data_IF_995264872257
#
_entry.id   IF_995264872257
#
_cell.length_a   1.000
_cell.length_b   1.000
_cell.length_c   1.000
_cell.angle_alpha   90.00
_cell.angle_beta   90.00
_cell.angle_gamma   90.00
#
_symmetry.space_group_name_H-M   'P 1'
#
loop_
_entity.id
_entity.type
_entity.pdbx_description
1 polymer ?
#
# COMPACT_ATOMS: atom_id res chain seq x y z
N UNK A 1 -11.10 1.21 19.76
CA UNK A 1 -10.23 1.59 20.55
C UNK A 1 -10.20 3.13 20.95
N UNK A 2 -9.42 3.34 22.59
CA UNK A 2 -10.34 4.48 22.80
C UNK A 2 -9.14 5.89 22.60
N UNK A 3 -9.13 6.88 22.83
CA UNK A 3 -8.40 8.16 22.76
C UNK A 3 -6.99 8.01 22.90
N UNK A 4 -6.85 7.37 24.14
CA UNK A 4 -5.55 7.78 24.64
C UNK A 4 -4.43 7.16 24.03
N UNK A 5 -5.21 5.75 23.55
CA UNK A 5 -4.28 4.81 22.88
C UNK A 5 -4.07 5.39 21.14
N UNK A 6 -4.95 6.09 20.61
CA UNK A 6 -5.31 6.64 18.93
C UNK A 6 -3.98 7.91 19.42
N UNK A 7 -3.94 8.92 20.40
CA UNK A 7 -2.81 9.83 20.82
C UNK A 7 -1.33 8.88 20.82
N UNK A 8 -1.23 7.82 21.88
CA UNK A 8 -0.11 6.89 21.79
C UNK A 8 0.33 6.94 20.28
N UNK A 9 -0.30 5.88 19.67
CA UNK A 9 -0.47 5.68 18.01
C UNK A 9 0.16 6.88 17.51
N UNK A 10 -0.63 7.99 17.43
CA UNK A 10 0.19 9.25 16.40
C UNK A 10 1.79 9.72 17.30
N UNK A 11 1.60 9.83 18.56
CA UNK A 11 2.88 10.47 19.01
C UNK A 11 3.87 9.24 18.44
N UNK A 12 3.71 8.26 18.23
CA UNK A 12 4.78 7.56 17.42
C UNK A 12 5.17 7.42 15.99
N UNK A 13 4.24 8.11 15.22
CA UNK A 13 4.02 8.57 14.08
C UNK A 13 4.75 9.76 13.88
N UNK A 14 4.41 11.09 15.43
CA UNK A 14 5.28 12.32 14.51
C UNK A 14 7.09 11.81 15.27
N UNK A 15 7.03 10.87 16.24
CA UNK A 15 8.47 10.41 16.41
C UNK A 15 9.14 9.92 15.44
N UNK A 16 8.35 9.37 15.29
CA UNK A 16 9.30 8.50 13.95
C UNK A 16 10.34 9.30 13.07
N UNK A 17 11.16 8.46 12.50
CA UNK A 17 12.52 9.02 11.31
C UNK A 17 12.00 8.35 10.19
N UNK A 18 10.95 7.36 9.93
CA UNK A 18 10.74 6.84 8.92
C UNK A 18 9.60 6.51 8.97
N UNK A 19 8.20 6.06 8.10
CA UNK A 19 7.05 5.41 8.41
C UNK A 19 7.24 4.60 7.02
N UNK A 20 6.70 3.10 7.00
CA UNK A 20 6.70 1.81 6.32
C UNK A 20 5.05 1.90 6.18
N UNK A 21 4.57 1.82 4.91
CA UNK A 21 3.53 1.86 4.66
C UNK A 21 2.78 0.57 4.09
N UNK A 22 2.14 -0.50 4.51
CA UNK A 22 1.64 -1.87 3.61
C UNK A 22 -0.06 -1.33 3.80
N UNK A 23 -0.31 -1.45 2.69
CA UNK A 23 -1.80 -0.52 2.22
C UNK A 23 -2.36 -2.23 1.32
N UNK A 24 -3.30 -2.77 1.98
CA UNK A 24 -4.26 -3.85 1.67
C UNK A 24 -5.38 -3.96 1.05
N UNK A 25 -6.29 -5.34 0.90
CA UNK A 25 -7.44 -5.50 0.26
C UNK A 25 -8.29 -4.80 1.41
N UNK A 26 -8.68 -4.33 2.38
CA UNK A 26 -9.65 -3.12 2.57
C UNK A 26 -10.16 -1.73 1.94
N UNK A 27 -8.64 -1.20 1.38
CA UNK A 27 -8.63 0.08 0.36
C UNK A 27 -9.15 -0.55 -0.88
N UNK A 28 -9.73 -1.22 -1.28
CA UNK A 28 -9.90 -1.37 -2.43
C UNK A 28 -11.40 -0.54 -2.49
N UNK A 29 -11.78 -0.24 -3.81
CA UNK A 29 -12.86 0.80 -4.21
C UNK A 29 -13.94 -0.16 -4.24
N UNK A 30 -13.64 -1.61 -5.20
CA UNK A 30 -14.89 -2.70 -5.11
C UNK A 30 -14.09 -3.91 -4.46
N UNK A 31 -14.51 -4.31 -3.51
CA UNK A 31 -14.42 -5.85 -3.15
C UNK A 31 -14.78 -7.05 -4.00
N UNK A 32 -15.78 -6.69 -4.61
CA UNK A 32 -16.88 -7.70 -5.39
C UNK A 32 -15.72 -7.95 -7.24
N UNK A 33 -15.25 -9.01 -7.47
CA UNK A 33 -13.90 -9.30 -8.41
C UNK A 33 -14.91 -9.40 -9.42
N UNK A 34 -16.09 -9.17 -9.91
CA UNK A 34 -17.23 -9.46 -11.03
C UNK A 34 -17.75 -8.24 -11.21
N UNK A 35 -17.85 -7.45 -11.25
CA UNK A 35 -18.20 -5.57 -11.89
C UNK A 35 -16.86 -5.06 -12.12
N UNK A 36 -16.26 -4.95 -13.33
CA UNK A 36 -15.11 -4.55 -13.82
C UNK A 36 -16.10 -3.41 -14.70
N UNK A 37 -17.41 -3.30 -14.43
CA UNK A 37 -17.99 -2.51 -15.70
C UNK A 37 -18.35 -1.08 -14.78
N UNK A 38 -18.49 -1.20 -13.45
CA UNK A 38 -19.16 -0.11 -12.63
C UNK A 38 -18.31 -0.21 -11.03
N UNK A 39 -17.05 0.95 -11.13
CA UNK A 39 -16.28 1.06 -10.10
C UNK A 39 -17.46 2.04 -9.15
N UNK A 40 -17.59 1.01 -7.99
CA UNK A 40 -19.07 1.60 -6.86
C UNK A 40 -17.75 2.40 -6.04
N UNK A 41 -17.62 3.48 -6.36
CA UNK A 41 -16.64 4.10 -5.54
C UNK A 41 -16.98 4.70 -4.16
N UNK A 42 -16.42 3.57 -3.39
CA UNK A 42 -16.20 4.28 -1.79
C UNK A 42 -15.83 5.24 -1.07
N UNK A 43 -16.63 6.22 -0.86
CA UNK A 43 -15.90 7.89 -0.73
C UNK A 43 -15.31 7.75 0.89
N UNK A 44 -15.50 6.50 1.37
CA UNK A 44 -14.54 6.58 2.59
C UNK A 44 -12.95 6.04 2.07
N UNK A 45 -13.15 5.36 1.28
CA UNK A 45 -11.88 4.98 0.66
C UNK A 45 -10.71 6.39 0.63
N UNK A 46 -11.54 7.22 -0.49
CA UNK A 46 -10.70 8.58 -1.09
C UNK A 46 -10.50 9.07 -0.03
N UNK A 47 -11.80 9.13 1.56
CA UNK A 47 -11.12 10.00 2.66
C UNK A 47 -10.07 9.04 3.56
N UNK A 48 -9.87 7.63 3.16
CA UNK A 48 -8.77 7.38 3.80
C UNK A 48 -8.05 7.74 3.78
N UNK A 49 -7.25 7.94 2.07
CA UNK A 49 -6.40 8.20 1.32
C UNK A 49 -5.44 9.79 1.66
N UNK A 50 -7.08 10.42 1.44
CA UNK A 50 -6.41 12.12 2.16
C UNK A 50 -5.90 12.09 3.33
N UNK A 51 -6.52 11.32 4.75
CA UNK A 51 -6.02 11.68 5.71
C UNK A 51 -5.09 10.54 6.10
N UNK A 52 -4.50 9.88 5.50
CA UNK A 52 -3.13 9.36 5.34
C UNK A 52 -2.24 10.04 4.53
N UNK A 53 -2.36 10.72 3.77
CA UNK A 53 -1.63 11.70 3.13
C UNK A 53 -1.36 13.05 4.41
N UNK A 54 -2.24 13.33 5.19
CA UNK A 54 -2.27 14.46 5.73
C UNK A 54 -1.46 13.70 6.88
N UNK A 55 -0.92 12.38 6.93
CA UNK A 55 0.04 12.04 8.21
C UNK A 55 1.49 11.62 7.56
N UNK A 56 1.73 11.94 6.28
CA UNK A 56 2.71 11.07 5.93
C UNK A 56 3.37 12.55 4.82
N UNK A 57 2.58 13.24 4.85
CA UNK A 57 3.23 14.66 3.77
C UNK A 57 4.50 15.69 3.99
N UNK A 58 4.91 14.84 5.65
CA UNK A 58 6.24 15.86 6.49
C UNK A 58 7.32 14.66 6.72
N UNK A 59 6.91 13.67 6.22
CA UNK A 59 7.52 12.26 6.91
C UNK A 59 8.48 11.66 5.46
N UNK A 60 9.63 10.85 6.12
CA UNK A 60 10.42 10.13 5.03
C UNK A 60 9.20 9.21 5.18
N UNK A 61 8.83 8.53 3.99
CA UNK A 61 7.90 7.33 3.84
C UNK A 61 7.98 6.65 2.75
N UNK A 62 7.37 5.15 2.76
CA UNK A 62 7.00 4.74 1.56
C UNK A 62 6.17 3.60 1.91
N UNK A 63 5.50 3.60 0.51
CA UNK A 63 4.07 2.60 0.46
C UNK A 63 4.00 1.61 -0.44
N UNK A 64 4.19 0.52 0.43
CA UNK A 64 3.86 -0.84 -0.85
C UNK A 64 2.52 -1.19 -0.81
N UNK A 65 1.81 -1.72 -1.97
CA UNK A 65 0.55 -1.78 -2.01
C UNK A 65 0.26 -3.20 -2.58
N UNK A 66 -0.69 -3.99 -2.23
CA UNK A 66 -1.35 -4.87 -2.90
C UNK A 66 -2.68 -4.59 -3.75
N UNK A 67 -3.10 -3.38 -3.44
CA UNK A 67 -4.84 -2.67 -4.20
C UNK A 67 -4.21 -2.20 -5.25
N UNK A 68 -4.66 -3.04 -6.64
CA UNK A 68 -4.75 -3.07 -7.95
C UNK A 68 -5.16 -1.80 -8.66
N UNK A 69 -6.90 -1.18 -8.11
CA UNK A 69 -7.68 -0.46 -8.37
C UNK A 69 -7.13 1.03 -9.33
N UNK A 70 -5.91 1.45 -8.93
CA UNK A 70 -5.40 2.63 -9.38
C UNK A 70 -5.81 4.04 -8.71
N UNK A 71 -6.57 4.20 -7.34
CA UNK A 71 -6.83 5.14 -6.94
C UNK A 71 -5.30 5.41 -5.95
N UNK A 72 -4.73 5.29 -5.38
CA UNK A 72 -3.68 5.60 -4.84
C UNK A 72 -2.65 6.74 -5.84
N UNK A 73 -3.05 6.31 -6.75
CA UNK A 73 -2.13 7.17 -8.25
C UNK A 73 -2.58 8.30 -8.32
N UNK A 74 -3.66 8.54 -8.17
CA UNK A 74 -4.69 10.15 -7.93
C UNK A 74 -4.32 10.97 -6.76
N UNK A 75 -3.77 9.88 -5.81
CA UNK A 75 -3.61 10.84 -4.44
C UNK A 75 -2.26 11.81 -4.92
N UNK A 76 -2.29 12.56 -3.94
CA UNK A 76 -1.18 13.62 -3.93
C UNK A 76 0.03 13.16 -2.75
N UNK A 77 0.40 11.27 -2.87
CA UNK A 77 1.46 11.03 -2.68
C UNK A 77 2.74 11.16 -3.70
N UNK A 78 3.52 11.26 -3.18
CA UNK A 78 4.95 11.46 -4.31
C UNK A 78 5.12 9.73 -4.68
N UNK A 79 4.65 9.90 -6.32
CA UNK A 79 5.01 8.42 -7.11
C UNK A 79 5.97 7.27 -6.91
N UNK A 80 6.96 8.00 -6.80
CA UNK A 80 8.28 7.46 -6.47
C UNK A 80 8.39 6.60 -4.74
N UNK A 81 7.33 6.98 -4.18
CA UNK A 81 7.22 6.42 -2.73
C UNK A 81 6.22 6.01 -2.94
N UNK A 82 5.62 4.87 -4.05
CA UNK A 82 4.52 3.98 -3.81
C UNK A 82 5.04 2.72 -5.31
N UNK A 83 5.39 1.67 -4.34
CA UNK A 83 5.47 0.16 -4.79
C UNK A 83 4.29 -0.35 -4.91
N UNK A 84 3.96 -1.25 -5.94
CA UNK A 84 2.91 -2.07 -6.44
C UNK A 84 2.72 -3.14 -7.17
N UNK A 85 4.23 -4.07 -6.28
CA UNK A 85 3.98 -5.44 -6.78
C UNK A 85 3.05 -6.36 -7.18
N UNK A 86 1.67 -5.95 -7.03
CA UNK A 86 0.62 -6.63 -7.98
C UNK A 86 0.19 -5.94 -8.99
N UNK A 87 0.67 -4.98 -9.32
CA UNK A 87 0.19 -3.85 -10.94
C UNK A 87 -0.90 -2.89 -10.75
N UNK A 88 -1.36 -2.76 -11.41
CA UNK A 88 -2.41 -1.23 -11.64
C UNK A 88 -3.23 -1.63 -12.89
N UNK A 89 -4.38 -1.78 -12.81
CA UNK A 89 -5.34 -1.63 -13.44
C UNK A 89 -5.43 -0.88 -14.59
N UNK A 90 -4.13 0.34 -14.68
CA UNK A 90 -4.34 1.79 -15.19
C UNK A 90 -3.50 1.57 -16.12
N UNK A 91 -1.94 0.78 -15.74
CA UNK A 91 -1.53 0.41 -16.66
C UNK A 91 -1.49 -0.95 -17.46
N UNK A 92 -0.98 -0.62 -18.70
CA UNK A 92 -1.22 -1.95 -20.06
C UNK A 92 -0.03 -2.41 -20.49
N UNK A 93 -0.19 -3.94 -20.53
CA UNK A 93 0.57 -4.73 -20.81
C UNK A 93 0.04 -5.63 -22.25
N UNK A 94 0.94 -6.10 -22.80
CA UNK A 94 0.78 -6.90 -24.08
C UNK A 94 0.06 -8.49 -23.42
N UNK A 95 -0.94 -8.59 -23.66
CA UNK A 95 -1.89 -10.00 -23.43
C UNK A 95 -0.95 -11.07 -24.06
N UNK A 96 0.09 -11.12 -25.21
CA UNK A 96 0.71 -11.98 -25.52
C UNK A 96 2.32 -12.38 -24.65
N UNK A 97 2.40 -10.92 -23.80
CA UNK A 97 3.48 -10.80 -23.13
C UNK A 97 4.70 -10.93 -24.11
N UNK A 98 4.52 -10.58 -25.32
CA UNK A 98 5.49 -10.36 -26.31
C UNK A 98 6.91 -8.88 -26.08
N UNK A 99 6.96 -8.34 -25.49
CA UNK A 99 7.30 -6.99 -24.83
C UNK A 99 7.31 -6.78 -23.50
N UNK A 100 8.25 -6.34 -22.66
CA UNK A 100 8.30 -6.15 -21.42
C UNK A 100 8.19 -4.60 -21.60
N UNK A 101 7.63 -3.86 -22.43
CA UNK A 101 7.11 -2.51 -22.17
C UNK A 101 5.82 -2.50 -21.69
N UNK A 102 5.58 -1.57 -21.08
CA UNK A 102 4.11 -1.24 -19.57
C UNK A 102 3.53 0.13 -20.42
N UNK A 103 2.77 0.74 -20.66
CA UNK A 103 1.75 1.47 -21.16
C UNK A 103 1.21 2.60 -20.43
N UNK A 104 0.32 3.95 -20.35
CA UNK A 104 -0.43 4.06 -19.34
C UNK A 104 -1.38 3.88 -20.17
N UNK A 105 -2.79 4.40 -19.25
CA UNK A 105 -3.95 3.87 -19.86
C UNK A 105 -4.36 4.74 -21.22
N UNK A 106 -4.67 4.41 -22.38
CA UNK A 106 -5.04 5.78 -23.34
C UNK A 106 -3.67 6.07 -23.69
N UNK A 107 -2.20 5.76 -23.82
CA UNK A 107 -1.28 6.09 -24.17
C UNK A 107 -1.27 5.47 -25.50
N UNK A 108 -1.72 4.04 -25.78
CA UNK A 108 -1.66 3.79 -27.65
C UNK A 108 -3.64 3.65 -27.35
N UNK A 109 -3.67 4.36 -28.12
CA UNK A 109 -5.54 5.22 -28.54
C UNK A 109 -6.09 4.10 -29.37
N UNK A 110 -5.48 2.59 -29.82
CA UNK A 110 -5.82 1.55 -30.71
C UNK A 110 -6.21 0.69 -29.63
N UNK A 111 -5.45 0.82 -28.40
CA UNK A 111 -5.48 -0.39 -27.14
C UNK A 111 -4.65 -1.99 -28.33
N UNK A 112 -3.93 -2.07 -28.99
CA UNK A 112 -3.32 -2.88 -29.62
C UNK A 112 -1.65 -2.75 -29.27
N UNK A 113 -1.07 -3.67 -29.23
CA UNK A 113 0.85 -4.00 -28.66
C UNK A 113 1.57 -3.46 -30.21
N UNK A 114 1.83 -2.34 -30.16
CA UNK A 114 2.64 -2.00 -31.40
C UNK A 114 3.78 -3.18 -31.82
N UNK A 115 4.21 -4.25 -30.76
CA UNK A 115 5.20 -5.32 -31.36
C UNK A 115 4.08 -6.14 -32.26
N UNK A 116 3.50 -7.07 -31.91
CA UNK A 116 2.60 -8.11 -32.10
C UNK A 116 1.39 -8.07 -32.55
N UNK A 117 0.64 -6.95 -32.65
CA UNK A 117 -0.54 -6.35 -33.25
C UNK A 117 -1.90 -7.03 -31.82
N UNK A 118 -1.51 -7.60 -30.79
CA UNK A 118 -2.48 -8.34 -29.83
C UNK A 118 -2.93 -6.95 -28.81
N UNK A 119 -3.95 -7.48 -28.25
CA UNK A 119 -4.14 -6.59 -27.32
C UNK A 119 -3.46 -5.96 -26.07
N UNK A 120 -3.93 -4.85 -25.61
CA UNK A 120 -3.34 -4.35 -24.36
C UNK A 120 -4.71 -4.66 -23.24
N UNK A 121 -3.69 -5.34 -22.29
CA UNK A 121 -4.51 -5.74 -21.18
C UNK A 121 -4.15 -4.95 -19.56
N UNK A 122 -5.27 -4.86 -18.79
CA UNK A 122 -4.34 -4.49 -17.26
C UNK A 122 -3.09 -5.33 -17.13
N UNK A 123 -1.87 -4.42 -16.31
CA UNK A 123 -0.63 -5.22 -15.99
C UNK A 123 -1.21 -5.54 -14.67
N UNK A 124 -1.61 -6.41 -14.31
CA UNK A 124 -1.96 -7.18 -12.86
C UNK A 124 -1.18 -8.28 -12.72
N UNK A 125 -1.47 -8.73 -11.55
CA UNK A 125 -0.99 -9.91 -11.01
C UNK A 125 -2.03 -11.22 -11.21
N UNK A 126 -3.68 -10.80 -11.72
CA UNK A 126 -4.15 -11.49 -11.88
C UNK A 126 -4.54 -11.91 -13.33
N UNK A 127 -3.30 -11.16 -14.72
CA UNK A 127 -3.18 -11.69 -15.83
C UNK A 127 -2.29 -12.78 -16.16
N UNK A 128 -2.36 -13.86 -16.82
CA UNK A 128 -1.55 -14.82 -16.73
C UNK A 128 -0.08 -14.79 -17.10
N UNK A 129 -0.29 -13.59 -17.98
CA UNK A 129 1.55 -13.13 -18.58
C UNK A 129 1.66 -11.98 -17.81
N UNK A 130 1.55 -11.73 -16.88
CA UNK A 130 2.12 -10.65 -15.74
C UNK A 130 3.77 -10.13 -16.08
N UNK A 131 3.60 -9.27 -16.00
CA UNK A 131 4.82 -8.26 -16.69
C UNK A 131 5.22 -7.50 -15.33
N UNK A 132 6.24 -7.93 -14.28
CA UNK A 132 6.98 -7.12 -13.37
C UNK A 132 7.62 -5.79 -13.40
N UNK A 133 8.34 -5.39 -14.89
CA UNK A 133 8.85 -4.07 -15.56
C UNK A 133 7.94 -2.98 -14.92
N UNK A 134 6.63 -3.14 -14.79
CA UNK A 134 5.35 -2.24 -14.37
C UNK A 134 6.40 -1.30 -12.93
N UNK A 135 6.57 -2.14 -12.06
CA UNK A 135 6.58 -1.99 -10.56
C UNK A 135 8.46 -2.26 -10.06
N UNK A 136 9.20 -2.58 -11.21
CA UNK A 136 10.50 -2.96 -11.41
C UNK A 136 11.47 -1.66 -10.47
N UNK A 137 11.19 -0.73 -11.27
CA UNK A 137 11.94 1.05 -10.70
C UNK A 137 11.58 1.54 -9.60
N UNK A 138 10.36 1.31 -9.10
CA UNK A 138 9.60 1.66 -7.63
C UNK A 138 10.35 0.90 -6.96
N UNK A 139 10.54 -0.65 -6.69
CA UNK A 139 11.00 -1.72 -6.01
C UNK A 139 12.60 -1.42 -5.99
N UNK A 140 13.35 -0.95 -6.71
CA UNK A 140 14.77 -1.10 -6.39
C UNK A 140 14.43 0.60 -5.62
N UNK A 141 14.15 2.01 -5.48
CA UNK A 141 13.97 2.77 -4.84
C UNK A 141 13.33 2.30 -3.65
N UNK A 142 11.94 1.11 -3.00
CA UNK A 142 12.08 0.88 -1.90
C UNK A 142 12.89 0.02 -1.45
N UNK A 143 13.80 -1.08 -2.30
CA UNK A 143 14.54 -1.45 -1.65
C UNK A 143 16.23 -0.76 -0.93
N UNK A 144 16.29 0.44 -1.75
CA UNK A 144 17.46 1.00 -0.98
C UNK A 144 16.80 2.03 -0.37
N UNK A 145 15.73 2.46 -0.09
CA UNK A 145 14.88 2.84 1.12
C UNK A 145 15.00 2.63 2.41
N UNK A 146 14.43 1.01 2.70
CA UNK A 146 14.24 -0.12 2.99
C UNK A 146 15.81 -0.38 3.89
N UNK A 147 16.88 -0.06 3.33
CA UNK A 147 18.18 -0.62 3.38
C UNK A 147 18.45 0.61 4.65
N UNK A 148 18.46 1.93 4.10
CA UNK A 148 18.50 2.85 5.15
C UNK A 148 17.32 3.47 6.44
N UNK A 149 16.43 2.68 6.68
CA UNK A 149 15.80 2.23 8.05
C UNK A 149 16.21 1.44 9.00
N UNK A 150 17.64 1.02 9.12
CA UNK A 150 18.23 -0.04 9.76
C UNK A 150 18.57 0.94 11.14
N UNK A 151 18.53 0.58 12.25
CA UNK A 151 18.53 1.17 13.63
C UNK A 151 17.97 2.89 13.25
N UNK A 152 17.20 2.85 12.51
CA UNK A 152 16.34 4.45 12.89
C UNK A 152 15.04 4.02 13.47
N UNK A 153 14.21 4.93 14.16
CA UNK A 153 12.92 5.13 14.86
C UNK A 153 11.74 4.66 13.23
N UNK A 154 11.71 3.64 13.51
CA UNK A 154 10.68 2.96 12.52
C UNK A 154 9.50 2.72 12.91
N UNK A 155 8.32 3.64 12.12
CA UNK A 155 6.89 3.04 12.54
C UNK A 155 6.33 2.14 11.27
N UNK A 156 6.09 0.90 11.55
CA UNK A 156 5.26 0.17 10.25
C UNK A 156 3.83 0.13 10.29
N UNK A 157 3.27 0.40 9.83
CA UNK A 157 1.48 0.72 9.54
C UNK A 157 1.04 -0.45 8.30
N UNK A 158 0.82 -1.42 8.83
CA UNK A 158 -0.02 -2.44 7.90
C UNK A 158 -1.55 -2.35 7.69
N UNK A 159 -1.85 -2.03 6.80
CA UNK A 159 -3.55 -1.22 7.09
C UNK A 159 -4.22 -2.34 5.43
N UNK A 160 -5.28 -3.20 6.54
CA UNK A 160 -6.19 -3.99 5.58
C UNK A 160 -5.43 -4.83 5.03
N UNK A 161 -3.97 -5.24 5.30
CA UNK A 161 -3.71 -6.96 4.63
C UNK A 161 -4.18 -8.23 5.00
N UNK A 162 -4.66 -8.68 3.56
CA UNK A 162 -4.95 -9.79 3.97
C UNK A 162 -4.31 -11.13 3.82
N UNK A 163 -4.58 -12.49 3.46
CA UNK A 163 -3.54 -13.35 2.99
C UNK A 163 -3.88 -13.86 1.45
N UNK A 164 -4.37 -12.95 1.16
CA UNK A 164 -4.32 -13.17 -0.51
C UNK A 164 -2.94 -13.42 -1.15
N UNK A 165 -1.92 -12.14 -0.80
CA UNK A 165 -0.82 -11.94 -0.99
C UNK A 165 0.17 -11.44 -0.03
N UNK A 166 0.44 -12.80 0.87
CA UNK A 166 1.01 -12.74 2.04
C UNK A 166 2.89 -12.13 2.02
N UNK A 167 2.85 -12.63 0.97
CA UNK A 167 4.85 -12.70 1.08
C UNK A 167 4.87 -11.31 0.17
N UNK A 168 3.96 -10.20 -0.17
CA UNK A 168 4.30 -9.00 -0.92
C UNK A 168 4.26 -7.81 0.31
N UNK A 169 3.49 -8.26 1.76
CA UNK A 169 3.22 -6.90 2.43
C UNK A 169 3.59 -7.61 4.17
N UNK A 170 2.80 -8.74 4.36
CA UNK A 170 2.74 -9.31 5.78
C UNK A 170 3.88 -9.75 6.69
N UNK A 171 4.34 -11.10 5.64
CA UNK A 171 6.10 -11.71 6.23
C UNK A 171 7.01 -10.45 5.98
N UNK A 172 7.28 -10.21 4.81
CA UNK A 172 8.37 -8.60 4.57
C UNK A 172 8.60 -7.90 5.50
N UNK A 173 6.99 -6.92 6.22
CA UNK A 173 6.77 -6.27 7.22
C UNK A 173 7.19 -6.85 8.30
N UNK A 174 7.50 -8.13 9.15
CA UNK A 174 7.41 -8.78 10.25
C UNK A 174 8.58 -8.56 10.77
N UNK A 175 9.39 -9.34 8.74
CA UNK A 175 10.62 -9.44 8.83
C UNK A 175 11.58 -7.98 9.18
N UNK A 176 11.09 -7.14 8.44
CA UNK A 176 11.66 -5.63 8.49
C UNK A 176 11.85 -5.14 10.52
N UNK A 177 10.19 -5.56 10.88
CA UNK A 177 10.38 -5.10 12.00
C UNK A 177 11.13 -6.01 13.28
N UNK A 178 11.77 -7.55 12.79
CA UNK A 178 11.82 -8.10 13.88
C UNK A 178 13.40 -7.86 14.00
N UNK A 179 13.65 -7.59 12.71
CA UNK A 179 15.95 -7.16 12.56
C UNK A 179 15.53 -5.74 12.76
N UNK A 180 14.85 -4.80 12.65
CA UNK A 180 15.24 -3.53 13.37
C UNK A 180 15.12 -3.40 14.62
N UNK A 181 15.82 -3.23 15.82
CA UNK A 181 15.69 -3.04 17.31
C UNK A 181 14.50 -1.64 17.69
N UNK A 182 15.03 -0.65 16.41
CA UNK A 182 13.76 0.96 16.81
C UNK A 182 12.87 0.60 16.44
N UNK A 183 12.08 -0.50 15.21
CA UNK A 183 10.80 -0.85 14.83
C UNK A 183 10.23 -0.43 15.65
N UNK A 184 8.59 -0.11 15.62
CA UNK A 184 7.51 -0.19 16.02
C UNK A 184 6.42 -1.13 14.71
N UNK A 185 5.36 -1.79 15.31
CA UNK A 185 4.60 -2.14 14.03
C UNK A 185 3.34 -2.52 14.63
N UNK A 186 2.20 -1.81 13.69
CA UNK A 186 0.89 -1.91 14.00
C UNK A 186 0.23 -2.52 12.62
N UNK A 187 -0.77 -3.71 12.91
CA UNK A 187 -1.49 -4.33 11.77
C UNK A 187 -2.82 -4.14 12.04
N UNK A 188 -3.31 -3.52 11.33
CA UNK A 188 -4.71 -3.07 11.40
C UNK A 188 -5.71 -3.61 10.30
N UNK A 189 -6.56 -4.33 11.30
CA UNK A 189 -7.54 -5.56 9.81
C UNK A 189 -8.62 -5.93 10.78
N UNK A 190 -10.15 -5.83 10.43
CA UNK A 190 -10.95 -6.47 10.41
C UNK A 190 -11.21 -7.91 11.10
N UNK A 191 -10.41 -8.73 10.82
CA UNK A 191 -10.21 -9.67 10.42
C UNK A 191 -9.14 -10.34 10.95
N UNK A 192 -7.86 -9.91 10.14
CA UNK A 192 -6.17 -10.58 10.35
C UNK A 192 -5.44 -9.77 10.94
N UNK A 193 -5.79 -9.57 12.16
CA UNK A 193 -5.44 -7.98 12.80
C UNK A 193 -3.91 -9.01 13.89
N UNK A 194 -4.04 -10.11 13.80
CA UNK A 194 -3.14 -10.92 14.89
C UNK A 194 -1.55 -10.93 14.54
N UNK A 195 -0.67 -10.34 15.66
CA UNK A 195 0.46 -10.49 15.46
C UNK A 195 1.23 -11.93 15.75
N UNK A 196 2.39 -12.26 14.87
CA UNK A 196 3.60 -13.17 15.55
C UNK A 196 3.71 -13.07 16.65
N UNK A 197 4.12 -14.43 17.83
CA UNK A 197 4.54 -14.17 18.82
C UNK A 197 5.93 -13.83 19.08
N UNK A 198 6.77 -13.48 17.98
CA UNK A 198 8.14 -13.46 17.86
C UNK A 198 7.81 -11.35 17.59
N UNK A 199 7.01 -11.31 17.65
CA UNK A 199 6.94 -9.23 17.79
C UNK A 199 6.15 -9.33 18.85
N UNK A 200 5.62 -9.68 19.19
CA UNK A 200 4.89 -9.30 20.52
C UNK A 200 4.86 -8.09 21.62
N UNK A 201 6.63 -8.01 21.65
CA UNK A 201 7.00 -6.61 22.44
C UNK A 201 7.62 -5.29 21.36
N UNK A 202 7.50 -5.43 20.21
CA UNK A 202 7.59 -4.59 19.23
C UNK A 202 6.14 -3.75 18.33
N UNK A 203 5.15 -4.83 18.53
CA UNK A 203 3.71 -5.02 17.82
C UNK A 203 3.01 -4.71 18.45
N UNK A 204 1.50 -4.25 17.60
CA UNK A 204 0.14 -4.20 17.99
C UNK A 204 -0.96 -4.77 16.94
N UNK A 205 -1.89 -5.60 17.34
CA UNK A 205 -2.61 -6.09 16.27
C UNK A 205 -3.91 -5.34 16.57
N UNK A 206 -4.22 -4.19 15.62
CA UNK A 206 -5.45 -3.75 16.18
C UNK A 206 -6.93 -4.53 14.99
N UNK A 207 -8.05 -4.65 16.03
CA UNK A 207 -9.22 -5.26 15.70
C UNK A 207 -10.13 -4.03 15.03
N UNK A 208 -9.78 -3.45 13.55
CA UNK A 208 -10.98 -2.71 13.01
C UNK A 208 -10.54 -2.35 11.62
N UNK A 209 -11.46 -1.34 11.20
CA UNK A 209 -11.85 -1.43 9.87
C UNK A 209 -10.25 -0.45 9.54
N UNK A 210 -9.45 -0.36 8.79
CA UNK A 210 -8.20 0.15 8.44
C UNK A 210 -8.21 1.70 7.82
N UNK A 211 -9.65 1.87 7.40
CA UNK A 211 -9.73 3.05 6.41
C UNK A 211 -10.50 3.90 7.70
N UNK A 212 -11.24 3.13 8.04
CA UNK A 212 -11.75 4.48 9.38
C UNK A 212 -10.57 4.64 10.52
N UNK A 213 -9.74 3.69 10.32
CA UNK A 213 -8.54 3.85 11.75
C UNK A 213 -8.30 4.86 11.36
N UNK A 214 -7.32 5.08 10.04
CA UNK A 214 -6.52 6.16 10.00
C UNK A 214 -7.36 7.60 9.62
N UNK A 215 -8.99 7.53 9.41
CA UNK A 215 -9.32 8.94 9.26
C UNK A 215 -9.58 9.67 10.83
N UNK A 216 -9.98 8.42 11.98
CA UNK A 216 -9.45 8.87 13.14
C UNK A 216 -8.27 8.98 13.49
N UNK A 217 -7.39 8.46 12.86
CA UNK A 217 -5.95 8.97 13.65
C UNK A 217 -5.50 10.15 13.26
N UNK A 218 -5.76 10.26 11.82
CA UNK A 218 -5.40 11.87 11.65
C UNK A 218 -6.27 13.43 12.29
N UNK A 219 -7.52 12.75 12.62
CA UNK A 219 -7.97 13.61 13.76
C UNK A 219 -7.41 14.23 15.10
N UNK A 220 -6.81 13.47 15.36
CA UNK A 220 -5.82 13.50 16.29
C UNK A 220 -4.83 14.57 16.18
N UNK A 221 -3.97 14.54 15.25
CA UNK A 221 -3.25 15.67 14.92
C UNK A 221 -3.81 16.92 14.80
N UNK A 222 -5.00 16.89 14.33
CA UNK A 222 -6.08 18.47 14.47
C UNK A 222 -6.19 19.00 15.50
N UNK A 223 -6.15 18.70 16.70
CA UNK A 223 -6.68 18.59 18.23
C UNK A 223 -5.15 19.12 19.08
N UNK A 224 -4.21 18.61 18.41
CA UNK A 224 -2.94 19.21 18.85
C UNK A 224 -2.48 20.21 18.40
N UNK A 225 -2.86 21.18 17.28
CA UNK A 225 -2.10 21.62 16.42
C UNK A 225 -3.30 23.47 16.59
#
# INVERSE_FOLDING_TARGET
MNTEQMNRIYRRIEESDKLLIGIGGEWKQNPDKKQIEHIIARPEVAKGYEALYQLLKEKDYFIVTTVTDGLIWEQPFEKSRIVAPCGNITWKQCEHGCTKDIWEDGEIPDGKCPHCGGLLVPNTVENGHYIEEGYLPQWKEYTEWLARTLNKKLTVLELGEGFSTPTVIRWPFEKTVFFNKQAWFYRIHQEFFQISEELNEKAEGIKEDSVSFVCRLAECGRKEA
#
